data_IF_493816247058
#
_entry.id   IF_493816247058
#
_cell.length_a   1.000
_cell.length_b   1.000
_cell.length_c   1.000
_cell.angle_alpha   90.00
_cell.angle_beta   90.00
_cell.angle_gamma   90.00
#
_symmetry.space_group_name_H-M   'P 1'
#
loop_
_entity.id
_entity.type
_entity.pdbx_description
1 polymer ?
#
# COMPACT_ATOMS: atom_id res chain seq x y z
N UNK A 1 8.99 23.07 -16.96
CA UNK A 1 7.92 22.61 -17.57
C UNK A 1 7.79 21.32 -16.73
N UNK A 2 7.16 21.22 -15.75
CA UNK A 2 6.78 20.28 -15.35
C UNK A 2 5.66 19.40 -15.58
N UNK A 3 6.32 18.10 -15.66
CA UNK A 3 5.78 17.02 -16.07
C UNK A 3 5.62 15.76 -14.78
N UNK A 4 4.80 15.47 -14.07
CA UNK A 4 4.66 14.21 -13.51
C UNK A 4 5.93 12.64 -13.68
N UNK A 5 6.63 12.82 -12.90
CA UNK A 5 6.90 12.03 -13.42
C UNK A 5 6.66 10.15 -13.59
N UNK A 6 5.59 9.83 -12.94
CA UNK A 6 5.21 8.62 -12.64
C UNK A 6 4.07 8.30 -13.78
N UNK A 7 3.64 6.86 -14.08
CA UNK A 7 2.42 6.78 -14.56
C UNK A 7 2.21 5.88 -14.32
N UNK A 8 0.97 5.59 -14.47
CA UNK A 8 0.24 4.04 -13.60
C UNK A 8 -0.22 3.14 -15.32
N UNK A 9 -0.03 1.48 -14.48
CA UNK A 9 -0.29 0.59 -15.37
C UNK A 9 -0.73 -0.56 -14.44
N UNK A 10 -1.19 -1.49 -15.48
CA UNK A 10 -1.45 -2.89 -14.71
C UNK A 10 -0.47 -3.24 -14.38
N UNK A 11 0.02 -4.68 -13.75
CA UNK A 11 1.26 -5.26 -13.68
C UNK A 11 0.84 -6.14 -14.59
N UNK A 12 2.19 -7.01 -14.82
CA UNK A 12 2.27 -7.70 -15.58
C UNK A 12 3.52 -9.21 -15.21
N UNK A 13 3.08 -10.83 -15.13
CA UNK A 13 4.02 -10.92 -14.53
C UNK A 13 5.64 -10.91 -14.33
N UNK A 14 6.23 -10.11 -15.29
CA UNK A 14 7.46 -9.88 -14.97
C UNK A 14 7.74 -8.78 -14.23
N UNK A 15 6.60 -8.53 -13.32
CA UNK A 15 7.08 -6.93 -12.35
C UNK A 15 6.95 -7.80 -11.15
N UNK A 16 6.62 -9.26 -10.82
CA UNK A 16 6.73 -9.82 -9.27
C UNK A 16 8.07 -9.40 -8.79
N UNK A 17 9.27 -9.60 -9.11
CA UNK A 17 10.48 -9.50 -8.07
C UNK A 17 10.06 -8.54 -7.96
N UNK A 18 10.40 -6.98 -8.79
CA UNK A 18 10.34 -5.78 -8.38
C UNK A 18 9.43 -5.34 -7.40
N UNK A 19 7.67 -5.71 -7.54
CA UNK A 19 6.84 -5.56 -6.39
C UNK A 19 7.08 -6.32 -5.28
N UNK A 20 7.76 -7.24 -4.80
CA UNK A 20 8.20 -7.71 -3.59
C UNK A 20 9.05 -6.71 -3.00
N UNK A 21 10.30 -6.71 -4.08
CA UNK A 21 11.14 -5.92 -3.31
C UNK A 21 10.75 -4.53 -2.57
N UNK A 22 9.85 -3.63 -3.67
CA UNK A 22 8.78 -2.77 -2.99
C UNK A 22 7.90 -3.25 -1.42
N UNK A 23 7.56 -4.22 -1.67
CA UNK A 23 6.82 -4.39 -0.32
C UNK A 23 8.49 -4.56 0.72
N UNK A 24 9.41 -5.28 0.85
CA UNK A 24 10.26 -5.61 1.30
C UNK A 24 10.71 -3.88 2.14
N UNK A 25 11.25 -3.45 1.40
CA UNK A 25 11.92 -2.33 1.44
C UNK A 25 11.28 -1.50 2.22
N UNK A 26 9.51 -1.21 2.03
CA UNK A 26 8.52 -0.27 2.82
C UNK A 26 8.48 -1.10 3.71
N UNK A 27 8.02 -2.12 4.10
CA UNK A 27 7.82 -2.69 5.78
C UNK A 27 9.08 -2.52 6.49
N UNK A 28 10.15 -2.49 6.11
CA UNK A 28 11.22 -2.86 6.62
C UNK A 28 11.28 -1.27 7.41
N UNK A 29 11.26 -0.33 6.16
CA UNK A 29 11.25 1.47 6.73
C UNK A 29 10.31 1.83 7.48
N UNK A 30 9.16 1.22 7.81
CA UNK A 30 7.73 1.87 8.39
C UNK A 30 7.52 0.73 9.59
N UNK A 31 8.00 -0.63 9.83
CA UNK A 31 7.12 -1.31 10.36
C UNK A 31 8.11 -1.99 11.31
N UNK A 32 8.30 -0.98 11.64
CA UNK A 32 9.56 -1.49 13.11
C UNK A 32 9.04 -1.78 14.03
N UNK A 33 7.92 -1.69 14.36
CA UNK A 33 6.81 -2.25 15.65
C UNK A 33 7.02 -3.79 15.40
N UNK A 34 7.40 -4.79 14.39
CA UNK A 34 7.00 -5.95 14.03
C UNK A 34 8.47 -6.96 14.52
N UNK A 35 7.95 -7.69 15.24
CA UNK A 35 8.91 -8.98 15.49
C UNK A 35 9.91 -9.46 14.42
N UNK A 36 10.65 -10.48 14.61
CA UNK A 36 11.84 -10.18 13.67
C UNK A 36 11.18 -11.91 13.23
N UNK A 37 10.42 -12.74 14.05
CA UNK A 37 9.57 -13.37 13.61
C UNK A 37 8.45 -13.71 12.68
N UNK A 38 7.65 -12.70 13.39
CA UNK A 38 6.63 -11.98 12.78
C UNK A 38 6.96 -11.32 11.01
N UNK A 39 7.62 -10.76 11.05
CA UNK A 39 8.26 -9.99 9.93
C UNK A 39 8.78 -11.16 8.94
N UNK A 40 9.40 -11.55 9.33
CA UNK A 40 9.98 -13.48 8.27
C UNK A 40 8.28 -14.06 7.98
N UNK A 41 7.55 -14.43 9.33
CA UNK A 41 6.18 -15.17 8.76
C UNK A 41 5.70 -14.50 7.59
N UNK A 42 5.03 -13.00 7.63
CA UNK A 42 4.62 -12.45 6.67
C UNK A 42 5.30 -12.11 5.43
N UNK A 43 6.66 -12.12 5.55
CA UNK A 43 7.41 -12.20 4.14
C UNK A 43 7.20 -13.25 3.63
N UNK A 44 7.19 -14.27 3.44
CA UNK A 44 7.13 -15.86 3.22
C UNK A 44 5.42 -15.78 3.21
N UNK A 45 4.32 -15.10 3.69
CA UNK A 45 3.12 -14.91 3.42
C UNK A 45 2.73 -14.01 2.05
N UNK A 46 3.87 -13.28 2.09
CA UNK A 46 3.53 -12.09 0.86
C UNK A 46 4.37 -12.43 -0.56
N UNK A 47 5.43 -13.19 -0.21
CA UNK A 47 6.02 -13.88 -1.30
C UNK A 47 5.21 -14.66 -2.33
N UNK A 48 4.57 -15.05 -1.27
CA UNK A 48 3.91 -16.51 -1.71
C UNK A 48 2.68 -16.25 -3.06
N UNK A 49 2.03 -14.97 -2.44
CA UNK A 49 0.95 -14.25 -3.50
C UNK A 49 1.28 -13.08 -4.30
N UNK A 50 1.99 -12.46 -3.42
CA UNK A 50 2.19 -11.24 -4.05
C UNK A 50 2.30 -10.79 -5.77
N UNK A 51 3.73 -11.67 -5.96
CA UNK A 51 4.16 -11.56 -7.37
C UNK A 51 2.93 -12.18 -8.52
N UNK A 52 1.91 -12.53 -8.16
CA UNK A 52 1.41 -12.94 -8.75
C UNK A 52 -0.12 -12.27 -8.95
N UNK A 53 -0.36 -11.66 -8.02
CA UNK A 53 -1.37 -10.82 -7.95
C UNK A 53 -1.91 -9.58 -8.77
N UNK A 54 -3.05 -9.20 -9.27
CA UNK A 54 -3.22 -8.08 -9.77
C UNK A 54 -3.04 -6.97 -9.38
N UNK A 55 -2.08 -6.16 -9.80
CA UNK A 55 -2.13 -5.01 -9.09
C UNK A 55 -1.98 -4.12 -10.07
N UNK A 56 -2.35 -2.49 -9.66
CA UNK A 56 -1.86 -1.39 -10.04
C UNK A 56 -0.64 -0.69 -9.84
N UNK A 57 0.47 -0.77 -10.52
CA UNK A 57 1.81 0.10 -10.05
C UNK A 57 1.56 1.54 -10.93
N UNK A 58 2.63 2.20 -9.71
CA UNK A 58 3.36 2.93 -10.47
C UNK A 58 4.62 3.04 -11.18
N UNK A 59 5.30 3.50 -12.15
CA UNK A 59 5.94 3.56 -12.81
C UNK A 59 6.81 4.80 -13.19
N UNK A 60 8.30 4.46 -12.89
CA UNK A 60 8.81 5.76 -13.51
C UNK A 60 9.13 6.13 -14.94
N UNK A 61 10.11 6.94 -15.63
CA UNK A 61 9.87 7.19 -16.96
C UNK A 61 10.69 5.86 -17.67
N UNK A 62 11.53 5.15 -16.98
CA UNK A 62 11.99 3.67 -17.96
C UNK A 62 11.16 2.73 -17.12
N UNK A 63 9.98 2.97 -16.99
CA UNK A 63 9.00 1.90 -16.62
C UNK A 63 9.56 0.92 -15.38
N UNK A 64 9.68 1.23 -14.47
CA UNK A 64 10.36 0.38 -13.39
C UNK A 64 9.11 0.47 -12.27
N UNK A 65 8.97 -0.15 -11.56
CA UNK A 65 7.94 0.20 -10.12
C UNK A 65 8.25 0.61 -9.46
N UNK A 66 7.49 1.86 -8.56
CA UNK A 66 8.01 2.66 -7.85
C UNK A 66 6.72 2.47 -6.38
N UNK A 67 5.81 2.10 -7.04
CA UNK A 67 4.70 1.74 -5.74
C UNK A 67 3.79 0.88 -6.30
N UNK A 68 2.67 -0.11 -5.57
CA UNK A 68 1.86 -0.54 -6.14
C UNK A 68 0.51 -0.12 -5.13
N UNK A 69 -0.90 -0.98 -5.60
CA UNK A 69 -2.04 -1.08 -5.22
C UNK A 69 -2.39 -2.06 -5.67
N UNK A 70 -3.22 -2.64 -4.61
CA UNK A 70 -3.92 -4.00 -4.46
C UNK A 70 -5.65 -3.08 -4.17
N UNK A 71 -6.56 -3.62 -5.42
CA UNK A 71 -8.19 -3.70 -5.16
C UNK A 71 -8.47 -4.61 -5.29
N UNK A 72 -10.09 -4.75 -4.17
CA UNK A 72 -10.25 -5.85 -3.72
C UNK A 72 -11.74 -5.18 -3.99
N UNK A 73 -12.84 -5.14 -4.97
CA UNK A 73 -13.75 -4.57 -4.84
C UNK A 73 -14.00 -2.97 -4.50
N UNK A 74 -14.70 -2.79 -3.44
CA UNK A 74 -14.26 -1.62 -2.39
C UNK A 74 -13.15 -1.41 -1.73
N UNK A 75 -12.61 -2.10 -1.26
CA UNK A 75 -11.11 -2.00 -0.81
C UNK A 75 -10.33 -2.39 -1.12
N UNK A 76 -9.13 -1.21 -0.77
CA UNK A 76 -7.89 -1.58 -0.98
C UNK A 76 -7.19 -2.20 -0.18
N UNK A 77 -6.72 -3.45 -0.69
CA UNK A 77 -6.04 -4.55 0.39
C UNK A 77 -4.20 -4.21 0.75
N UNK A 78 -3.38 -3.19 -0.44
CA UNK A 78 -2.22 -3.20 0.10
C UNK A 78 -2.41 -1.48 -0.94
N UNK A 79 -1.69 -1.03 -0.60
CA UNK A 79 -0.61 0.21 -1.15
C UNK A 79 0.83 0.25 -0.14
N UNK A 80 1.41 0.50 -1.01
CA UNK A 80 3.00 0.21 -0.84
C UNK A 80 3.75 1.24 -2.16
N UNK A 81 4.84 1.77 -0.86
CA UNK A 81 5.49 2.87 -1.87
C UNK A 81 6.91 2.86 -1.63
N UNK A 82 7.89 2.31 -2.94
CA UNK A 82 9.70 2.21 -2.51
C UNK A 82 9.69 3.49 -1.50
N UNK A 83 10.90 3.39 -0.47
CA UNK A 83 11.05 4.13 -0.18
C UNK A 83 11.57 5.81 -0.56
N UNK A 84 12.84 5.37 -1.58
CA UNK A 84 13.49 6.13 -2.25
C UNK A 84 12.31 7.22 -3.11
N UNK A 85 11.49 6.56 -3.18
CA UNK A 85 10.01 7.62 -4.11
C UNK A 85 8.83 8.07 -2.95
N UNK A 86 9.31 8.01 -1.80
CA UNK A 86 8.39 8.78 -0.45
C UNK A 86 8.40 10.28 -0.69
N UNK A 87 7.15 11.19 -0.77
CA UNK A 87 7.30 12.81 -1.28
C UNK A 87 6.62 13.00 -2.35
N UNK A 88 7.24 11.92 -3.03
CA UNK A 88 6.64 12.52 -4.26
C UNK A 88 5.35 12.26 -5.46
N UNK A 89 4.60 11.95 -4.25
CA UNK A 89 3.46 12.02 -4.71
C UNK A 89 2.74 10.83 -5.38
N UNK A 90 3.32 9.49 -5.54
CA UNK A 90 3.04 8.78 -5.95
C UNK A 90 1.92 7.98 -5.00
N UNK A 91 1.90 8.11 -4.04
CA UNK A 91 0.81 7.04 -2.61
C UNK A 91 -0.47 7.63 -3.36
N UNK A 92 -0.12 9.25 -3.55
CA UNK A 92 -1.53 10.25 -3.60
C UNK A 92 -2.13 9.63 -4.81
N UNK A 93 -1.02 9.86 -5.99
CA UNK A 93 -1.95 9.39 -7.42
C UNK A 93 -2.18 8.09 -7.39
N UNK A 94 -1.71 6.82 -6.54
CA UNK A 94 -2.55 6.03 -6.85
C UNK A 94 -3.54 5.66 -5.99
N UNK A 95 -4.45 6.16 -4.81
CA UNK A 95 -5.04 6.38 -4.03
C UNK A 95 -6.04 7.48 -4.83
N UNK A 96 -5.78 8.59 -5.57
CA UNK A 96 -6.74 9.09 -6.60
C UNK A 96 -7.61 8.19 -7.66
N UNK A 97 -6.47 7.86 -8.08
CA UNK A 97 -7.39 6.72 -9.37
C UNK A 97 -7.93 5.82 -8.75
N UNK A 98 -7.88 5.21 -7.73
CA UNK A 98 -9.14 4.39 -6.88
C UNK A 98 -10.06 4.95 -6.60
N UNK A 99 -10.03 6.22 -5.90
CA UNK A 99 -11.35 7.05 -5.23
C UNK A 99 -12.09 7.46 -6.64
N UNK A 100 -11.28 7.62 -7.59
CA UNK A 100 -12.55 8.17 -8.92
C UNK A 100 -12.77 7.02 -9.32
N UNK A 101 -12.46 5.53 -9.30
CA UNK A 101 -13.31 4.51 -9.62
C UNK A 101 -14.22 3.85 -8.78
N UNK A 102 -14.19 3.98 -7.25
CA UNK A 102 -14.58 3.69 -6.39
C UNK A 102 -14.72 4.50 -4.97
N UNK A 103 -15.81 5.36 -5.30
CA UNK A 103 -15.94 6.55 -4.21
C UNK A 103 -16.95 5.67 -3.29
N UNK A 104 -16.25 6.48 -1.93
CA UNK A 104 -16.74 5.84 -0.34
C UNK A 104 -15.13 4.41 -0.39
N UNK A 105 -14.39 4.57 -1.25
CA UNK A 105 -13.18 3.28 -0.81
C UNK A 105 -12.92 2.96 0.57
N UNK A 106 -12.54 1.80 0.89
CA UNK A 106 -12.10 1.52 2.28
C UNK A 106 -10.56 0.83 2.52
N UNK A 107 -9.95 1.13 3.37
CA UNK A 107 -8.68 0.65 3.54
C UNK A 107 -8.64 0.29 5.24
N UNK A 108 -7.40 -0.66 5.36
CA UNK A 108 -7.22 -0.67 6.60
C UNK A 108 -5.73 -0.48 6.54
N UNK A 109 -5.20 0.16 8.02
CA UNK A 109 -3.87 0.77 8.13
C UNK A 109 -3.21 0.24 9.67
N UNK A 110 -2.29 -0.60 9.84
CA UNK A 110 -1.41 -0.68 11.05
C UNK A 110 -1.62 0.79 11.93
N UNK A 111 -2.19 0.61 13.04
CA UNK A 111 -2.66 2.17 14.04
C UNK A 111 -1.21 2.12 14.50
N UNK A 112 -0.56 1.28 14.52
CA UNK A 112 1.43 1.96 14.59
C UNK A 112 2.10 2.64 14.00
N UNK A 113 1.44 2.64 12.51
CA UNK A 113 2.21 2.90 11.18
C UNK A 113 1.94 5.02 11.07
N UNK A 114 2.20 5.43 11.88
CA UNK A 114 1.79 7.14 12.48
C UNK A 114 1.95 8.02 10.71
N UNK A 115 3.00 7.36 10.17
CA UNK A 115 3.06 7.77 8.72
C UNK A 115 1.99 7.80 8.00
N UNK A 116 1.41 6.21 7.96
CA UNK A 116 0.28 5.94 7.06
C UNK A 116 -1.00 6.65 7.31
N UNK A 117 -1.42 6.63 8.74
CA UNK A 117 -2.39 6.93 9.15
C UNK A 117 -2.65 8.13 9.12
N UNK A 118 -1.62 9.10 9.10
CA UNK A 118 -1.87 10.94 8.60
C UNK A 118 -2.17 11.17 7.30
N UNK A 119 -0.86 10.09 6.32
CA UNK A 119 -1.21 9.89 4.79
C UNK A 119 -2.64 10.23 4.71
N UNK A 120 -3.69 8.95 4.79
CA UNK A 120 -5.34 8.83 4.88
C UNK A 120 -5.95 9.80 4.75
N UNK A 121 -5.94 10.24 6.75
CA UNK A 121 -6.08 11.46 7.20
C UNK A 121 -6.27 12.67 6.49
N UNK A 122 -4.96 12.70 5.83
CA UNK A 122 -5.19 14.37 5.00
C UNK A 122 -5.57 13.58 3.55
N UNK A 123 -5.91 12.56 3.37
CA UNK A 123 -6.88 12.62 1.82
C UNK A 123 -8.37 12.69 1.84
N UNK A 124 -8.47 12.69 3.37
CA UNK A 124 -10.42 12.44 3.80
C UNK A 124 -10.65 11.38 4.15
N UNK A 125 -9.47 9.86 4.45
CA UNK A 125 -10.33 8.54 4.93
C UNK A 125 -10.34 9.42 6.59
N UNK A 126 -11.26 8.27 6.90
CA UNK A 126 -11.97 8.59 8.57
C UNK A 126 -12.14 7.32 9.04
N UNK A 127 -11.74 6.83 9.84
CA UNK A 127 -11.80 6.04 10.94
C UNK A 127 -13.44 5.34 10.98
N UNK A 128 -13.63 4.09 10.81
CA UNK A 128 -14.99 3.70 10.92
C UNK A 128 -14.93 2.42 11.62
N UNK A 129 -13.75 1.96 12.34
CA UNK A 129 -13.79 1.21 13.05
C UNK A 129 -12.14 0.67 13.43
N UNK A 130 -12.07 -0.17 14.82
CA UNK A 130 -10.66 -0.65 15.42
C UNK A 130 -10.54 -2.36 15.41
N UNK A 131 -9.84 -3.01 14.81
CA UNK A 131 -9.55 -4.23 15.29
C UNK A 131 -8.03 -4.57 16.07
N UNK A 132 -8.16 -5.06 17.29
CA UNK A 132 -7.07 -5.22 18.55
C UNK A 132 -5.89 -6.36 17.68
N UNK A 133 -6.43 -7.18 16.77
CA UNK A 133 -5.39 -8.02 15.88
C UNK A 133 -5.17 -7.88 14.27
N UNK A 134 -4.30 -7.98 13.76
CA UNK A 134 -4.59 -8.30 12.34
C UNK A 134 -5.06 -9.19 11.69
N UNK A 135 -5.43 -9.41 10.74
CA UNK A 135 -6.08 -10.32 10.03
C UNK A 135 -5.27 -11.75 10.25
N UNK A 136 -4.52 -11.75 10.46
CA UNK A 136 -3.67 -13.26 11.02
C UNK A 136 -3.95 -13.50 11.89
N UNK A 137 -4.43 -12.27 13.44
CA UNK A 137 -4.62 -12.86 14.37
C UNK A 137 -3.17 -12.51 14.91
N UNK A 138 -2.09 -11.68 15.09
CA UNK A 138 -0.74 -11.27 15.55
C UNK A 138 -1.34 -9.64 16.08
N UNK A 139 -0.86 -9.37 17.21
CA UNK A 139 -1.21 -8.30 17.56
C UNK A 139 -0.67 -7.05 17.66
N UNK A 140 -1.29 -6.57 15.95
CA UNK A 140 -0.78 -5.34 15.40
C UNK A 140 -2.09 -5.00 15.36
N UNK A 141 -2.85 -3.44 15.88
CA UNK A 141 -3.98 -3.39 15.90
C UNK A 141 -3.98 -2.64 14.50
N UNK A 142 -5.07 -2.80 13.75
CA UNK A 142 -5.45 -2.46 12.36
C UNK A 142 -6.73 -0.75 13.19
N UNK A 143 -6.55 0.31 12.04
CA UNK A 143 -7.59 0.97 11.95
C UNK A 143 -8.29 1.01 10.67
N UNK A 144 -9.83 0.48 10.63
CA UNK A 144 -10.48 0.73 9.45
C UNK A 144 -11.05 1.74 8.99
N UNK A 145 -10.68 2.33 7.67
CA UNK A 145 -10.81 3.68 7.36
C UNK A 145 -12.08 3.43 5.94
N UNK A 146 -12.67 4.70 5.68
CA UNK A 146 -13.17 4.82 4.52
C UNK A 146 -13.25 6.46 3.88
N UNK A 147 -13.29 6.99 3.09
CA UNK A 147 -12.72 8.11 2.25
C UNK A 147 -14.06 8.32 2.19
N UNK A 148 -14.77 8.99 3.26
CA UNK A 148 -15.86 10.51 3.09
C UNK A 148 -15.69 11.53 2.36
N UNK A 149 -16.68 11.82 0.99
CA UNK A 149 -16.26 12.93 0.27
C UNK A 149 -16.68 14.30 1.12
#
# INVERSE_FOLDING_TARGET
MDRAPFTMRASVPGDGAAVLQIWRDAVDATHDFLSAADRKAIDAEVADFLPSAPLWLAVDGADRPVGFMLLNGAHMDALFIAPAHRGKGVGRMLVLHALARVPGLSTDVNEQNDQAVGFYRRLGFVPVGRSALDGQGRPYPIIHLRHMP
#
